data_IF_448434465381
#
_entry.id   IF_448434465381
#
_cell.length_a   1.000
_cell.length_b   1.000
_cell.length_c   1.000
_cell.angle_alpha   90.00
_cell.angle_beta   90.00
_cell.angle_gamma   90.00
#
_symmetry.space_group_name_H-M   'P 1'
#
loop_
_entity.id
_entity.type
_entity.pdbx_description
1 polymer ?
#
# COMPACT_ATOMS: atom_id res chain seq x y z
N UNK A 1 18.35 11.37 -12.21
CA UNK A 1 18.08 10.49 -10.91
C UNK A 1 17.21 10.40 -10.69
N UNK A 2 16.78 9.70 -9.35
CA UNK A 2 15.74 9.59 -8.85
C UNK A 2 15.57 10.88 -7.81
N UNK A 3 16.33 11.92 -7.36
CA UNK A 3 16.29 12.73 -6.88
C UNK A 3 15.95 13.83 -7.58
N UNK A 4 16.52 13.54 -8.98
CA UNK A 4 16.07 15.43 -9.49
C UNK A 4 14.97 15.26 -10.07
N UNK A 5 14.23 14.02 -10.45
CA UNK A 5 12.54 14.15 -11.21
C UNK A 5 12.06 14.83 -10.00
N UNK A 6 12.19 14.59 -8.59
CA UNK A 6 11.25 15.11 -7.62
C UNK A 6 11.99 16.53 -7.13
N UNK A 7 13.24 17.36 -7.68
CA UNK A 7 13.67 18.65 -7.25
C UNK A 7 14.12 18.81 -6.24
N UNK A 8 14.39 17.46 -5.57
CA UNK A 8 15.20 17.30 -4.10
C UNK A 8 17.16 17.85 -4.52
N UNK A 9 17.08 18.82 -3.99
CA UNK A 9 18.75 19.13 -3.66
C UNK A 9 19.14 18.29 -2.38
N UNK A 10 20.10 17.60 -2.58
CA UNK A 10 20.83 17.03 -1.46
C UNK A 10 21.58 17.43 -0.50
N UNK A 11 21.51 17.48 0.74
CA UNK A 11 22.12 18.52 1.93
C UNK A 11 23.32 17.68 2.96
N UNK A 12 22.98 15.78 2.76
CA UNK A 12 23.95 15.24 3.29
C UNK A 12 23.56 13.63 2.67
N UNK A 13 24.84 12.79 2.09
CA UNK A 13 24.54 11.99 2.25
C UNK A 13 26.01 10.77 3.06
N UNK A 14 25.23 9.27 3.49
CA UNK A 14 26.09 8.13 3.50
C UNK A 14 25.65 7.48 3.57
N UNK A 15 26.78 6.43 3.39
CA UNK A 15 26.16 4.52 2.83
C UNK A 15 26.54 4.26 4.02
N UNK A 16 25.64 3.11 4.21
CA UNK A 16 24.72 2.46 5.52
C UNK A 16 24.27 1.27 4.63
N UNK A 17 23.94 0.18 6.35
CA UNK A 17 23.14 -0.96 5.72
C UNK A 17 21.55 -0.86 6.17
N UNK A 18 20.56 -1.22 5.58
CA UNK A 18 19.77 -1.75 6.05
C UNK A 18 19.17 -3.47 5.97
N UNK A 19 19.28 -3.69 7.43
CA UNK A 19 19.09 -5.31 7.68
C UNK A 19 20.45 -6.18 6.65
N UNK A 20 21.21 -5.69 6.55
CA UNK A 20 22.21 -6.63 5.70
C UNK A 20 22.09 -6.20 4.63
N UNK A 21 21.23 -5.26 3.96
CA UNK A 21 21.47 -4.71 2.72
C UNK A 21 22.16 -3.50 2.35
N UNK A 22 22.90 -3.18 1.47
CA UNK A 22 23.84 -1.98 1.13
C UNK A 22 22.78 -0.76 0.54
N UNK A 23 22.80 0.28 1.21
CA UNK A 23 21.95 1.20 1.10
C UNK A 23 22.92 2.91 1.28
N UNK A 24 22.28 3.78 0.70
CA UNK A 24 22.45 4.83 0.59
C UNK A 24 21.45 5.57 1.28
N UNK A 25 21.58 6.39 2.82
CA UNK A 25 21.03 7.13 3.18
C UNK A 25 21.18 9.08 2.63
N UNK A 26 19.87 9.56 2.29
CA UNK A 26 20.89 10.73 2.18
C UNK A 26 19.54 11.66 3.03
N UNK A 27 19.48 13.13 3.16
CA UNK A 27 19.01 14.13 3.80
C UNK A 27 18.64 15.34 2.41
N UNK A 28 17.48 15.86 2.03
CA UNK A 28 17.36 16.69 0.71
C UNK A 28 16.82 17.69 1.19
N UNK A 29 16.53 19.19 0.34
CA UNK A 29 15.60 20.06 0.37
C UNK A 29 14.79 19.81 -0.73
N UNK A 30 13.55 20.66 -0.13
CA UNK A 30 12.80 20.34 -1.93
C UNK A 30 12.42 21.80 -1.49
N UNK A 31 12.61 22.82 -2.21
CA UNK A 31 12.28 24.01 -1.93
C UNK A 31 11.08 24.43 -3.36
N UNK A 32 9.54 25.09 -2.83
CA UNK A 32 8.68 25.59 -3.63
C UNK A 32 8.46 27.31 -3.24
N UNK A 33 8.43 27.90 -4.77
CA UNK A 33 8.44 29.14 -4.29
C UNK A 33 7.13 29.48 -5.02
N UNK A 34 6.40 29.91 -4.05
CA UNK A 34 4.87 30.46 -5.06
C UNK A 34 4.89 31.76 -5.57
N UNK A 35 4.38 31.90 -7.17
CA UNK A 35 4.98 32.93 -7.92
C UNK A 35 3.82 33.77 -7.85
N UNK A 36 2.76 33.70 -6.77
CA UNK A 36 1.99 34.98 -7.01
C UNK A 36 2.13 35.96 -5.94
N UNK A 37 2.46 34.63 -4.31
CA UNK A 37 2.80 35.92 -2.93
C UNK A 37 4.25 36.18 -2.73
N UNK A 38 5.09 35.36 -3.67
CA UNK A 38 6.92 35.41 -3.62
C UNK A 38 7.17 34.37 -2.16
N UNK A 39 5.93 33.70 -1.81
CA UNK A 39 6.54 33.22 -0.56
C UNK A 39 7.20 31.90 -0.85
N UNK A 40 8.39 31.57 0.23
CA UNK A 40 8.90 30.12 -0.32
C UNK A 40 8.43 29.49 0.93
N UNK A 41 8.55 28.17 0.91
CA UNK A 41 8.22 26.67 1.27
C UNK A 41 9.80 25.56 1.42
N UNK A 42 9.84 25.35 2.09
CA UNK A 42 10.69 24.06 2.25
C UNK A 42 10.51 22.72 2.71
N UNK A 43 10.64 21.97 2.11
CA UNK A 43 10.35 20.14 2.76
C UNK A 43 11.60 19.67 3.20
N UNK A 44 11.76 18.99 4.05
CA UNK A 44 12.85 18.15 4.50
C UNK A 44 12.67 16.75 4.12
N UNK A 45 13.70 16.27 3.25
CA UNK A 45 13.07 14.98 2.66
C UNK A 45 14.84 13.64 2.99
N UNK A 46 14.07 13.00 3.84
CA UNK A 46 15.48 12.04 4.05
C UNK A 46 14.88 10.32 3.16
N UNK A 47 15.83 10.39 2.83
CA UNK A 47 15.77 8.99 1.29
C UNK A 47 16.54 7.90 1.78
N UNK A 48 16.29 6.37 1.95
CA UNK A 48 16.92 5.42 1.80
C UNK A 48 17.06 4.67 0.55
N UNK A 49 17.84 4.46 -0.35
CA UNK A 49 18.29 3.85 -1.38
C UNK A 49 18.74 2.81 -1.50
N UNK A 50 17.97 1.18 -0.89
CA UNK A 50 18.56 -0.03 -0.59
C UNK A 50 18.77 -0.70 -1.84
N UNK A 51 19.81 -0.82 -1.86
CA UNK A 51 20.06 -2.62 -2.90
C UNK A 51 19.43 -3.90 -2.66
N UNK A 52 18.55 -4.54 -3.19
CA UNK A 52 17.92 -5.51 -3.33
C UNK A 52 17.26 -6.21 -4.57
N UNK A 53 17.77 -7.23 -4.26
CA UNK A 53 17.16 -8.01 -6.01
C UNK A 53 17.40 -7.97 -7.24
N UNK A 54 18.32 -7.16 -7.66
CA UNK A 54 19.09 -6.19 -8.32
C UNK A 54 18.18 -5.47 -8.80
N UNK A 55 17.19 -4.71 -7.64
CA UNK A 55 16.66 -3.44 -7.96
C UNK A 55 17.22 -2.65 -6.92
N UNK A 56 17.22 -0.98 -7.10
CA UNK A 56 17.19 -0.04 -5.41
C UNK A 56 15.47 0.27 -5.15
N UNK A 57 15.15 -0.10 -3.95
CA UNK A 57 13.93 0.21 -3.42
C UNK A 57 14.50 1.62 -2.90
N UNK A 58 13.72 2.37 -2.93
CA UNK A 58 13.61 3.90 -2.51
C UNK A 58 12.35 4.25 -1.62
N UNK A 59 12.77 4.62 -0.33
CA UNK A 59 11.70 5.42 0.53
C UNK A 59 12.09 6.69 0.89
N UNK A 60 11.52 7.42 1.09
CA UNK A 60 11.28 8.78 1.05
C UNK A 60 10.11 9.27 2.57
N UNK A 61 11.13 10.00 3.36
CA UNK A 61 10.08 10.72 4.43
C UNK A 61 10.17 12.21 4.11
N UNK A 62 8.92 12.69 4.31
CA UNK A 62 8.92 13.87 3.74
C UNK A 62 8.21 14.64 4.84
N UNK A 63 8.70 15.91 5.47
CA UNK A 63 8.27 16.65 6.30
C UNK A 63 8.43 18.34 5.44
N UNK A 64 7.68 19.36 6.53
CA UNK A 64 8.33 20.93 6.48
C UNK A 64 9.47 21.12 7.23
N UNK A 65 9.95 21.70 6.78
CA UNK A 65 11.70 21.98 7.36
C UNK A 65 11.26 21.94 8.91
N UNK A 66 10.49 22.89 9.82
CA UNK A 66 10.28 22.73 10.69
C UNK A 66 9.77 21.58 11.82
N UNK A 67 8.85 21.01 11.03
CA UNK A 67 8.29 19.51 11.72
C UNK A 67 9.88 18.59 11.73
N UNK A 68 10.55 18.65 11.06
CA UNK A 68 11.72 17.07 10.39
C UNK A 68 12.20 16.80 11.44
N UNK A 69 12.94 17.03 12.57
CA UNK A 69 13.24 16.81 13.87
C UNK A 69 12.57 16.11 14.44
N UNK A 70 11.16 16.46 14.84
CA UNK A 70 10.19 15.85 15.54
C UNK A 70 9.73 14.31 14.71
N UNK A 71 9.90 14.05 13.40
CA UNK A 71 9.47 13.22 12.76
C UNK A 71 10.22 12.46 12.23
N UNK A 72 11.62 12.24 12.42
CA UNK A 72 13.00 12.08 11.74
C UNK A 72 13.66 10.77 12.74
N UNK A 73 13.01 10.98 13.64
CA UNK A 73 13.21 9.41 14.19
C UNK A 73 12.66 8.24 13.64
N UNK A 74 11.03 8.51 13.85
CA UNK A 74 9.78 7.63 13.73
C UNK A 74 10.04 7.34 11.76
N UNK A 75 10.60 8.28 11.25
CA UNK A 75 10.95 8.14 9.73
C UNK A 75 12.13 6.85 9.01
N UNK A 76 13.38 7.07 10.02
CA UNK A 76 14.21 6.40 10.26
C UNK A 76 13.97 5.02 10.83
N UNK A 77 13.44 4.94 11.98
CA UNK A 77 12.59 3.49 12.17
C UNK A 77 11.94 2.83 11.29
N UNK A 78 10.95 3.38 10.83
CA UNK A 78 9.98 2.59 9.69
C UNK A 78 11.09 2.46 8.53
N UNK A 79 11.92 3.09 7.68
CA UNK A 79 13.07 3.12 6.70
C UNK A 79 13.82 1.78 7.17
N UNK A 80 14.32 1.91 8.45
CA UNK A 80 15.31 0.61 8.49
C UNK A 80 14.67 -0.50 8.79
N UNK A 81 13.13 -1.28 8.66
CA UNK A 81 12.35 -2.31 8.90
C UNK A 81 13.25 -3.11 7.48
N UNK A 82 13.02 -2.56 6.36
CA UNK A 82 12.97 -2.97 5.26
C UNK A 82 14.11 -4.17 5.17
N UNK A 83 13.56 -5.23 4.98
CA UNK A 83 14.36 -6.61 4.97
C UNK A 83 13.98 -7.74 3.75
N UNK A 84 14.45 -8.68 3.99
CA UNK A 84 14.29 -9.92 2.85
C UNK A 84 12.85 -10.13 3.29
N UNK A 85 11.95 -10.78 2.86
CA UNK A 85 10.55 -11.82 2.85
C UNK A 85 11.28 -13.30 3.48
N UNK A 86 11.43 -13.42 4.07
CA UNK A 86 11.69 -14.74 4.77
C UNK A 86 10.22 -15.87 5.19
N UNK A 87 9.39 -14.78 5.75
CA UNK A 87 7.93 -15.36 6.05
C UNK A 87 7.19 -16.62 5.42
N UNK A 88 7.28 -17.68 4.97
CA UNK A 88 6.82 -18.89 4.07
C UNK A 88 4.87 -18.33 4.14
N UNK A 89 4.41 -18.24 5.11
CA UNK A 89 3.33 -17.77 4.85
C UNK A 89 3.13 -16.52 3.81
N UNK A 90 3.92 -15.55 4.03
CA UNK A 90 3.43 -14.72 2.97
C UNK A 90 4.05 -14.74 1.75
N UNK A 91 5.39 -15.53 1.25
CA UNK A 91 6.14 -16.17 0.39
C UNK A 91 4.91 -16.98 -0.77
N UNK A 92 4.19 -17.96 0.45
CA UNK A 92 3.58 -19.26 -0.45
C UNK A 92 2.30 -18.80 -0.89
N UNK A 93 1.67 -17.59 -0.29
CA UNK A 93 -0.10 -17.40 -0.49
C UNK A 93 -0.46 -17.56 -1.79
N UNK A 94 -1.52 -18.12 -1.65
CA UNK A 94 -1.91 -18.28 -2.90
C UNK A 94 -3.16 -17.47 -3.47
N UNK A 95 -3.66 -17.46 -4.38
CA UNK A 95 -4.63 -16.35 -5.24
C UNK A 95 -5.92 -16.75 -4.79
N UNK A 96 -6.47 -15.97 -3.47
CA UNK A 96 -7.71 -16.12 -3.75
C UNK A 96 -8.74 -16.12 -5.56
N UNK A 97 -9.15 -16.77 -5.91
CA UNK A 97 -9.82 -16.73 -7.20
C UNK A 97 -11.60 -16.50 -7.42
N UNK A 98 -12.15 -15.44 -7.85
CA UNK A 98 -13.41 -14.71 -8.16
C UNK A 98 -13.55 -16.28 -8.63
N UNK A 99 -15.17 -17.06 -8.49
CA UNK A 99 -15.95 -17.71 -8.96
C UNK A 99 -17.24 -16.97 -9.40
N UNK A 100 -17.79 -17.14 -10.60
CA UNK A 100 -19.10 -15.99 -10.88
C UNK A 100 -20.64 -17.45 -10.80
N UNK A 101 -21.13 -17.37 -10.08
CA UNK A 101 -22.27 -18.53 -10.03
C UNK A 101 -23.54 -17.54 -10.16
N UNK A 102 -24.41 -18.99 -10.45
CA UNK A 102 -25.97 -18.24 -11.06
C UNK A 102 -26.81 -18.48 -9.75
N UNK A 103 -26.91 -17.60 -9.20
CA UNK A 103 -28.63 -17.82 -8.56
C UNK A 103 -29.59 -18.76 -9.03
N UNK A 104 -29.48 -19.82 -7.85
CA UNK A 104 -30.40 -21.15 -8.17
C UNK A 104 -31.95 -20.49 -7.93
N UNK A 105 -32.05 -20.08 -7.28
CA UNK A 105 -33.97 -19.78 -6.59
C UNK A 105 -33.65 -18.03 -6.20
N UNK A 106 -34.64 -17.75 -6.65
CA UNK A 106 -34.91 -16.18 -6.09
C UNK A 106 -34.83 -15.88 -4.49
N UNK A 107 -34.72 -14.83 -4.00
CA UNK A 107 -34.31 -14.91 -2.60
C UNK A 107 -33.57 -13.26 -2.22
N UNK A 108 -33.03 -13.47 -1.07
CA UNK A 108 -31.94 -12.20 -0.72
C UNK A 108 -30.57 -13.06 -1.02
N UNK A 109 -29.65 -11.69 -1.26
CA UNK A 109 -28.14 -12.37 -1.57
C UNK A 109 -28.00 -13.23 -0.01
N UNK A 110 -28.30 -12.64 0.90
CA UNK A 110 -28.12 -13.58 2.38
C UNK A 110 -28.40 -14.69 1.70
N UNK A 111 -29.15 -15.35 1.23
CA UNK A 111 -29.84 -16.57 0.82
C UNK A 111 -29.17 -17.41 -0.24
N UNK A 112 -28.54 -16.68 -1.35
CA UNK A 112 -28.07 -16.42 -2.48
C UNK A 112 -26.52 -17.32 -1.71
N UNK A 113 -25.49 -16.68 -0.87
CA UNK A 113 -25.01 -16.76 -0.16
C UNK A 113 -24.88 -17.89 0.54
N UNK A 114 -25.70 -18.65 1.54
CA UNK A 114 -25.99 -19.46 2.26
C UNK A 114 -26.25 -20.94 1.37
N UNK A 115 -26.81 -20.69 0.62
CA UNK A 115 -26.79 -21.55 -0.58
C UNK A 115 -25.32 -22.42 -1.40
N UNK A 116 -24.47 -21.36 -1.09
CA UNK A 116 -23.30 -21.30 -1.97
C UNK A 116 -22.14 -21.59 -1.39
N UNK A 117 -22.29 -21.79 0.39
CA UNK A 117 -21.39 -21.74 1.82
C UNK A 117 -20.66 -20.73 1.97
N UNK A 118 -20.90 -19.99 1.43
CA UNK A 118 -20.24 -18.65 1.71
C UNK A 118 -20.15 -18.75 3.04
N UNK A 119 -19.11 -18.68 3.77
CA UNK A 119 -19.06 -18.45 5.37
C UNK A 119 -19.42 -17.00 5.74
N UNK A 120 -20.62 -17.31 6.97
CA UNK A 120 -21.07 -15.89 7.53
C UNK A 120 -20.47 -14.41 7.40
N UNK A 121 -18.76 -14.97 8.04
CA UNK A 121 -18.16 -13.98 8.46
C UNK A 121 -17.76 -13.11 7.21
N UNK A 122 -17.90 -13.83 6.12
CA UNK A 122 -17.18 -13.19 4.40
C UNK A 122 -18.66 -12.25 4.00
N UNK A 123 -19.64 -12.56 4.42
CA UNK A 123 -20.95 -12.23 3.47
C UNK A 123 -20.68 -10.51 3.15
N UNK A 124 -20.69 -9.71 4.23
CA UNK A 124 -20.52 -8.20 3.95
C UNK A 124 -19.52 -8.12 2.76
N UNK A 125 -18.49 -8.56 2.64
CA UNK A 125 -17.07 -8.92 2.26
C UNK A 125 -17.42 -9.15 0.72
N UNK A 126 -18.24 -10.12 0.70
CA UNK A 126 -18.88 -11.21 -0.53
C UNK A 126 -20.25 -9.81 -1.44
N UNK A 127 -20.89 -8.97 -0.52
CA UNK A 127 -22.06 -8.33 -0.66
C UNK A 127 -21.08 -7.22 -1.04
N UNK A 128 -20.39 -6.68 -0.65
CA UNK A 128 -19.51 -5.35 -1.34
C UNK A 128 -18.99 -5.61 -2.78
N UNK A 129 -18.42 -7.09 -2.63
CA UNK A 129 -17.59 -7.64 -4.20
C UNK A 129 -18.55 -7.84 -5.21
N UNK A 130 -19.89 -7.87 -5.24
CA UNK A 130 -20.96 -7.79 -5.62
C UNK A 130 -21.56 -5.96 -6.43
N UNK A 131 -21.49 -5.53 -5.42
CA UNK A 131 -22.53 -4.05 -4.98
C UNK A 131 -24.00 -4.54 -4.73
N UNK A 132 -23.71 -5.09 -3.53
CA UNK A 132 -25.37 -5.41 -3.39
C UNK A 132 -24.76 -5.29 -1.71
N UNK A 133 -25.99 -4.77 -1.26
CA UNK A 133 -26.54 -5.15 -0.10
C UNK A 133 -27.17 -6.81 0.87
N UNK A 134 -26.90 -7.44 1.52
CA UNK A 134 -27.82 -8.37 2.09
C UNK A 134 -29.16 -8.87 2.16
N UNK A 135 -29.50 -8.12 1.69
CA UNK A 135 -30.79 -7.75 1.99
C UNK A 135 -31.39 -8.23 0.53
N UNK A 136 -30.51 -7.42 -0.26
CA UNK A 136 -31.22 -7.31 -1.56
C UNK A 136 -31.91 -8.57 -2.29
N UNK A 137 -32.80 -8.38 -3.20
CA UNK A 137 -33.42 -9.28 -3.92
C UNK A 137 -33.01 -9.43 -4.98
N UNK A 138 -32.32 -11.09 -5.38
CA UNK A 138 -31.97 -11.16 -6.37
C UNK A 138 -32.96 -12.57 -7.14
N UNK A 139 -33.00 -12.40 -8.38
CA UNK A 139 -33.91 -13.36 -9.44
C UNK A 139 -32.72 -14.45 -9.29
N UNK A 140 -33.79 -15.95 -9.96
CA UNK A 140 -32.86 -17.05 -10.48
C UNK A 140 -32.39 -16.57 -11.50
N UNK A 141 -31.05 -17.12 -11.53
CA UNK A 141 -30.37 -16.94 -12.86
C UNK A 141 -29.72 -15.41 -13.21
N UNK A 142 -29.41 -14.28 -11.84
CA UNK A 142 -28.90 -13.84 -11.44
C UNK A 142 -27.40 -14.35 -11.59
N UNK A 143 -25.80 -13.23 -11.73
CA UNK A 143 -24.70 -13.69 -11.33
C UNK A 143 -24.30 -13.22 -10.11
N UNK A 144 -23.20 -13.78 -9.49
CA UNK A 144 -22.72 -13.36 -8.22
C UNK A 144 -21.40 -13.78 -8.47
N UNK A 145 -20.49 -13.05 -7.52
CA UNK A 145 -19.18 -13.37 -7.66
C UNK A 145 -19.15 -13.88 -6.27
N UNK A 146 -18.55 -14.78 -6.34
CA UNK A 146 -17.83 -15.45 -4.95
C UNK A 146 -16.77 -15.76 -4.64
N UNK A 147 -16.34 -15.68 -3.58
CA UNK A 147 -14.52 -16.53 -3.81
C UNK A 147 -14.28 -17.93 -3.28
N UNK A 148 -13.37 -18.80 -4.28
CA UNK A 148 -13.41 -19.32 -3.95
C UNK A 148 -11.77 -19.68 -3.82
N UNK A 149 -11.56 -20.62 -2.76
CA UNK A 149 -9.78 -21.53 -2.03
C UNK A 149 -9.36 -21.69 -3.63
#
# INVERSE_FOLDING_TARGET
TTMARYGLTPTGSRRTTVNGLQAIMTQAKQVYQNQSTGSTSTNLVLSYFISHGGLIYVFHGVSTEADFNTYATTMNTAMATFSNLTEASKINVQPKRIKVVKVARAGTVADAFNYFRVPQAQHAEFALLNDLELTDKVAAGKLLKIVSQ
#
